data_IF_276856846936
#
_entry.id   IF_276856846936
#
_cell.length_a   1.000
_cell.length_b   1.000
_cell.length_c   1.000
_cell.angle_alpha   90.00
_cell.angle_beta   90.00
_cell.angle_gamma   90.00
#
_symmetry.space_group_name_H-M   'P 1'
#
loop_
_entity.id
_entity.type
_entity.pdbx_description
1 polymer ?
#
# COMPACT_ATOMS: atom_id res chain seq x y z
N UNK A 1 21.16 3.03 -8.33
CA UNK A 1 19.58 2.62 -8.85
C UNK A 1 19.83 1.57 -7.49
N UNK A 2 18.15 1.16 -7.06
CA UNK A 2 17.76 0.62 -5.95
C UNK A 2 17.73 -0.96 -6.88
N UNK A 3 18.31 -1.91 -6.43
CA UNK A 3 18.67 -3.64 -6.98
C UNK A 3 17.47 -4.18 -6.73
N UNK A 4 16.52 -3.86 -5.12
CA UNK A 4 15.61 -4.69 -5.21
C UNK A 4 14.63 -4.49 -5.98
N UNK A 5 13.82 -4.96 -6.26
CA UNK A 5 12.80 -5.36 -6.71
C UNK A 5 11.77 -4.45 -6.08
N UNK A 6 10.62 -3.51 -6.10
CA UNK A 6 9.46 -2.90 -5.39
C UNK A 6 8.37 -2.79 -6.43
N UNK A 7 7.30 -3.10 -5.49
CA UNK A 7 5.74 -3.17 -5.52
C UNK A 7 5.22 -1.62 -4.84
N UNK A 8 4.79 -1.05 -5.76
CA UNK A 8 4.61 0.15 -5.89
C UNK A 8 2.80 0.25 -6.10
N UNK A 9 2.60 0.71 -4.86
CA UNK A 9 0.83 1.20 -5.31
C UNK A 9 0.75 2.90 -5.35
N UNK A 10 0.97 3.43 -6.71
CA UNK A 10 0.60 4.83 -6.69
C UNK A 10 -0.54 5.32 -6.90
N UNK A 11 -1.21 6.17 -5.61
CA UNK A 11 -2.29 6.68 -5.53
C UNK A 11 -2.79 8.19 -6.60
N UNK A 12 -2.79 8.37 -7.75
CA UNK A 12 -3.06 9.35 -8.54
C UNK A 12 -3.75 9.50 -9.36
N UNK A 13 -4.42 10.95 -9.60
CA UNK A 13 -5.86 11.01 -10.49
C UNK A 13 -5.21 11.86 -11.49
N UNK A 14 -3.89 12.54 -11.80
CA UNK A 14 -3.79 13.24 -13.20
C UNK A 14 -2.62 11.81 -13.75
N UNK A 15 -3.53 11.72 -14.55
CA UNK A 15 -2.38 10.85 -15.61
C UNK A 15 -1.01 11.07 -15.78
N UNK A 16 -1.02 12.42 -16.12
CA UNK A 16 0.75 13.11 -16.38
C UNK A 16 1.22 12.47 -15.67
N UNK A 17 0.88 12.88 -14.51
CA UNK A 17 1.53 13.33 -13.04
C UNK A 17 1.74 11.93 -12.41
N UNK A 18 1.14 10.72 -12.73
CA UNK A 18 1.43 9.47 -12.81
C UNK A 18 2.45 8.85 -13.60
N UNK A 19 2.57 9.01 -14.97
CA UNK A 19 3.10 8.92 -15.70
C UNK A 19 4.36 9.40 -15.54
N UNK A 20 4.50 10.54 -15.04
CA UNK A 20 6.07 11.36 -14.85
C UNK A 20 6.55 10.40 -13.50
N UNK A 21 6.16 10.53 -12.44
CA UNK A 21 6.58 9.89 -11.37
C UNK A 21 6.86 8.21 -11.60
N UNK A 22 5.84 7.35 -11.87
CA UNK A 22 6.62 6.17 -12.63
C UNK A 22 7.94 6.30 -13.54
N UNK A 23 8.27 6.91 -14.22
CA UNK A 23 8.79 7.05 -15.21
C UNK A 23 10.38 7.87 -14.72
N UNK A 24 10.16 8.38 -13.74
CA UNK A 24 11.20 8.18 -12.40
C UNK A 24 11.31 7.70 -11.54
N UNK A 25 10.62 6.82 -11.02
CA UNK A 25 10.65 5.36 -10.18
C UNK A 25 11.41 4.38 -11.06
N UNK A 26 11.34 4.19 -12.45
CA UNK A 26 12.15 3.14 -13.25
C UNK A 26 13.33 3.26 -13.23
N UNK A 27 13.71 5.20 -13.37
CA UNK A 27 15.26 5.36 -12.91
C UNK A 27 15.89 5.29 -11.90
N UNK A 28 15.44 5.10 -10.31
CA UNK A 28 16.24 4.82 -9.68
C UNK A 28 15.84 3.34 -8.78
N UNK A 29 14.96 3.02 -9.16
CA UNK A 29 14.38 1.13 -9.07
C UNK A 29 14.96 0.24 -9.82
N UNK A 30 15.06 -0.62 -10.20
CA UNK A 30 15.80 -1.55 -11.15
C UNK A 30 14.30 -2.61 -10.90
N UNK A 31 13.69 -2.75 -12.41
CA UNK A 31 12.26 -3.68 -12.38
C UNK A 31 11.50 -3.26 -11.38
N UNK A 32 10.87 -1.86 -11.16
CA UNK A 32 9.95 -1.70 -10.51
C UNK A 32 8.24 -2.35 -10.72
N UNK A 33 7.67 -2.93 -10.06
CA UNK A 33 6.38 -3.18 -10.54
C UNK A 33 5.53 -2.31 -9.93
N UNK A 34 4.49 -1.30 -10.80
CA UNK A 34 3.66 -0.19 -10.46
C UNK A 34 2.19 -0.30 -10.74
N UNK A 35 1.43 -0.38 -9.81
CA UNK A 35 0.48 -0.02 -9.92
C UNK A 35 -0.49 1.18 -9.28
N UNK A 36 -1.56 2.07 -10.68
CA UNK A 36 -2.04 3.11 -10.50
C UNK A 36 -3.37 3.45 -10.09
N UNK A 37 -3.78 4.36 -9.80
CA UNK A 37 -5.08 3.71 -9.12
C UNK A 37 -5.37 5.49 -8.36
N UNK A 38 -6.51 5.75 -8.58
CA UNK A 38 -7.24 7.07 -8.17
C UNK A 38 -8.38 6.71 -7.26
N UNK A 39 -9.01 5.81 -7.16
CA UNK A 39 -10.44 5.15 -6.27
C UNK A 39 -9.94 4.11 -5.04
N UNK A 40 -10.59 5.01 -3.69
CA UNK A 40 -10.33 4.04 -2.64
C UNK A 40 -10.76 2.58 -2.49
N UNK A 41 -11.84 2.00 -2.98
CA UNK A 41 -12.56 0.84 -3.30
C UNK A 41 -11.36 -0.06 -3.92
N UNK A 42 -10.45 0.66 -5.22
CA UNK A 42 -9.63 -0.08 -5.66
C UNK A 42 -8.45 0.37 -4.92
N UNK A 43 -7.93 0.72 -3.90
CA UNK A 43 -7.01 0.82 -3.34
C UNK A 43 -7.29 -0.60 -2.15
N UNK A 44 -8.49 -0.81 -1.36
CA UNK A 44 -8.37 -1.85 -0.89
C UNK A 44 -7.95 -3.07 -1.50
N UNK A 45 -8.48 -3.35 -3.23
CA UNK A 45 -8.49 -4.41 -3.64
C UNK A 45 -7.05 -4.53 -3.61
N UNK A 46 -6.03 -3.58 -4.15
CA UNK A 46 -4.84 -3.72 -4.43
C UNK A 46 -3.78 -3.81 -2.95
N UNK A 47 -4.38 -3.61 -2.20
CA UNK A 47 -3.74 -3.78 -0.36
C UNK A 47 -3.76 -5.16 -0.87
N UNK A 48 -4.86 -5.97 -0.95
CA UNK A 48 -5.17 -7.59 -0.93
C UNK A 48 -4.30 -8.48 -1.77
N UNK A 49 -4.41 -8.10 -2.91
CA UNK A 49 -4.37 -8.79 -3.87
C UNK A 49 -2.77 -8.34 -4.61
N UNK A 50 -2.16 -7.00 -4.88
CA UNK A 50 -0.84 -7.01 -4.69
C UNK A 50 0.09 -6.90 -4.19
N UNK A 51 -0.14 -6.25 -2.64
CA UNK A 51 0.72 -6.68 -2.02
C UNK A 51 1.49 -5.78 -1.97
N UNK A 52 1.68 -4.63 -1.75
CA UNK A 52 2.76 -3.29 -2.53
C UNK A 52 3.31 -3.41 -1.12
N UNK A 53 4.74 -2.75 -1.53
CA UNK A 53 5.90 -2.42 -0.51
C UNK A 53 6.16 -1.07 0.16
N UNK A 54 5.03 -0.07 -1.00
CA UNK A 54 4.85 1.31 -0.72
C UNK A 54 3.50 1.74 -1.23
N UNK A 55 3.10 2.41 -0.30
CA UNK A 55 2.50 3.54 -1.07
C UNK A 55 2.92 4.87 -1.39
N UNK A 56 2.55 5.44 -2.53
CA UNK A 56 2.79 6.94 -2.89
C UNK A 56 1.35 7.34 -2.92
N UNK A 57 0.86 8.32 -2.59
CA UNK A 57 0.07 9.11 -2.64
C UNK A 57 -0.02 10.21 -3.24
N UNK A 58 -1.33 10.71 -3.69
CA UNK A 58 -1.38 12.62 -3.52
C UNK A 58 -2.10 12.68 -2.71
N UNK A 59 -1.84 13.92 -2.13
CA UNK A 59 -3.10 14.30 -0.90
C UNK A 59 -4.25 14.58 -1.97
N UNK A 60 -4.77 15.26 -2.67
CA UNK A 60 -5.98 16.08 -2.90
C UNK A 60 -6.36 14.93 -3.95
N UNK A 61 -7.09 13.97 -4.13
CA UNK A 61 -7.64 13.16 -4.88
C UNK A 61 -8.84 13.63 -5.06
N UNK A 62 -9.56 13.33 -6.08
CA UNK A 62 -11.31 14.10 -6.25
C UNK A 62 -12.20 13.37 -5.49
N UNK A 63 -12.24 12.47 -4.93
CA UNK A 63 -13.45 11.54 -4.49
C UNK A 63 -12.91 11.24 -2.73
N UNK A 64 -11.62 11.84 -2.68
CA UNK A 64 -11.53 10.94 -0.88
C UNK A 64 -9.98 12.27 -0.69
N UNK A 65 -9.47 12.15 0.04
CA UNK A 65 -8.11 12.59 0.14
C UNK A 65 -6.89 11.31 0.65
N UNK A 66 -5.99 12.21 0.24
CA UNK A 66 -4.68 11.15 0.92
C UNK A 66 -4.76 10.43 1.68
N UNK A 67 -5.22 11.64 2.85
CA UNK A 67 -5.38 10.94 4.46
C UNK A 67 -6.53 9.75 4.76
N UNK A 68 -7.22 9.82 4.13
CA UNK A 68 -8.37 8.71 4.05
C UNK A 68 -7.69 7.51 3.16
N UNK A 69 -6.97 7.35 2.28
CA UNK A 69 -5.68 6.74 1.54
C UNK A 69 -5.20 6.13 3.10
N UNK A 70 -4.22 6.95 3.31
CA UNK A 70 -3.37 6.52 4.47
C UNK A 70 -3.78 5.95 5.70
N UNK A 71 -5.31 6.09 6.31
CA UNK A 71 -6.01 5.59 7.08
C UNK A 71 -6.81 4.01 6.66
N UNK A 72 -6.98 4.21 5.85
CA UNK A 72 -7.37 2.66 5.12
C UNK A 72 -6.12 1.75 4.98
N UNK A 73 -5.24 2.69 4.38
CA UNK A 73 -3.75 1.73 4.54
C UNK A 73 -3.25 0.85 5.76
N UNK A 74 -2.88 1.90 6.89
CA UNK A 74 -2.76 2.15 8.38
C UNK A 74 -3.59 0.86 9.29
N UNK A 75 -5.34 0.91 8.86
CA UNK A 75 -5.89 -0.34 8.90
C UNK A 75 -5.41 -1.72 9.16
N UNK A 76 -5.35 -1.54 7.46
CA UNK A 76 -4.95 -2.75 6.75
C UNK A 76 -3.41 -3.32 7.57
N UNK A 77 -2.13 -2.51 7.47
CA UNK A 77 -1.44 -3.11 8.17
C UNK A 77 -0.32 -1.32 8.40
N UNK A 78 -0.16 -1.46 9.85
CA UNK A 78 0.07 -0.02 10.52
C UNK A 78 1.80 0.34 10.19
N UNK A 79 2.49 -0.91 9.52
CA UNK A 79 3.80 -0.60 9.51
C UNK A 79 3.87 -0.55 7.63
N UNK A 80 2.96 -0.48 6.82
CA UNK A 80 3.09 -0.24 5.57
C UNK A 80 3.54 1.47 5.35
N UNK A 81 4.61 1.39 4.89
CA UNK A 81 5.00 2.66 4.30
C UNK A 81 4.25 3.39 3.26
N UNK A 82 4.26 4.37 3.62
CA UNK A 82 3.52 5.91 3.02
C UNK A 82 4.00 6.89 2.62
N UNK A 83 4.19 7.56 1.98
CA UNK A 83 4.54 8.55 1.46
C UNK A 83 4.08 9.20 0.43
N UNK A 84 3.76 10.66 0.84
CA UNK A 84 2.85 11.63 -0.05
C UNK A 84 3.77 12.43 -0.69
N UNK A 85 3.05 12.70 -2.20
CA UNK A 85 3.51 13.19 -2.97
C UNK A 85 2.42 13.97 -3.82
N UNK A 86 2.85 15.35 -3.38
CA UNK A 86 1.53 16.46 -3.54
C UNK A 86 2.21 17.55 -4.29
N UNK A 87 1.33 18.49 -4.59
CA UNK A 87 1.65 19.65 -5.41
C UNK A 87 1.87 21.14 -4.37
N UNK A 88 0.83 20.72 -3.45
CA UNK A 88 0.59 22.25 -2.63
C UNK A 88 0.35 21.42 -1.40
N UNK A 89 1.44 22.02 -0.30
CA UNK A 89 1.30 22.80 1.00
C UNK A 89 0.99 23.62 1.33
N UNK A 90 -0.44 24.32 1.24
CA UNK A 90 -0.03 25.97 1.61
C UNK A 90 -0.38 25.98 3.10
N UNK A 91 -0.07 24.80 4.12
CA UNK A 91 -0.38 24.89 5.38
C UNK A 91 1.02 24.21 5.72
N UNK A 92 1.69 24.79 6.44
CA UNK A 92 3.19 24.01 7.19
C UNK A 92 2.13 22.99 8.66
N UNK A 93 1.39 23.63 9.15
CA UNK A 93 0.53 22.56 9.75
C UNK A 93 -0.41 21.21 8.94
N UNK A 94 -0.12 21.42 7.74
CA UNK A 94 -0.58 19.72 6.97
C UNK A 94 0.40 19.20 6.96
N UNK A 95 1.41 19.77 6.79
CA UNK A 95 2.89 18.32 6.29
C UNK A 95 3.35 18.04 8.11
N UNK A 96 2.98 19.08 8.86
CA UNK A 96 3.60 18.48 10.39
C UNK A 96 2.39 17.38 10.75
N UNK A 97 0.85 17.76 10.56
CA UNK A 97 -0.40 16.46 10.78
C UNK A 97 0.18 15.11 9.47
N UNK A 98 0.66 15.72 8.95
CA UNK A 98 0.69 14.32 7.89
C UNK A 98 2.16 13.11 8.27
N UNK A 99 3.04 13.71 9.01
CA UNK A 99 4.10 13.45 9.49
C UNK A 99 3.51 12.50 11.15
N UNK A 100 2.68 13.14 11.82
CA UNK A 100 2.05 12.80 13.29
C UNK A 100 0.85 11.62 12.95
N UNK A 101 0.36 11.58 11.71
CA UNK A 101 -0.30 10.52 11.19
C UNK A 101 0.50 9.39 10.65
N UNK A 102 1.35 9.46 10.78
CA UNK A 102 2.03 7.71 10.73
C UNK A 102 2.96 7.60 8.96
N UNK A 103 2.78 8.34 8.44
CA UNK A 103 3.46 8.92 7.26
C UNK A 103 4.99 8.53 7.07
N UNK A 104 5.91 7.82 6.43
CA UNK A 104 6.84 7.20 6.37
C UNK A 104 7.88 8.59 5.38
N UNK A 105 7.00 9.79 5.16
CA UNK A 105 7.53 10.37 4.55
C UNK A 105 6.40 11.62 2.86
N UNK A 106 7.51 12.59 2.51
CA UNK A 106 6.74 13.23 2.21
C UNK A 106 7.29 14.40 0.79
N UNK A 107 7.18 14.31 -0.32
CA UNK A 107 7.49 14.98 -0.94
C UNK A 107 6.69 16.03 -2.16
N UNK A 108 7.03 17.20 -2.57
CA UNK A 108 6.42 18.37 -2.98
C UNK A 108 6.53 17.77 -4.88
N UNK A 109 5.49 18.05 -5.41
CA UNK A 109 5.59 18.00 -7.04
C UNK A 109 5.83 19.31 -7.18
N UNK A 110 6.70 19.99 -6.85
CA UNK A 110 6.98 21.47 -6.86
C UNK A 110 7.83 21.63 -8.42
N UNK A 111 8.81 20.56 -8.50
CA UNK A 111 9.34 20.27 -9.48
C UNK A 111 9.59 18.75 -10.03
N UNK A 112 8.45 18.21 -11.12
CA UNK A 112 8.36 17.08 -10.88
C UNK A 112 9.92 16.62 -11.56
N UNK A 113 10.25 17.28 -12.65
CA UNK A 113 11.90 17.08 -13.36
C UNK A 113 12.84 16.27 -12.11
N UNK A 114 12.64 16.37 -11.13
CA UNK A 114 13.75 16.20 -9.71
C UNK A 114 13.26 15.34 -8.98
N UNK A 115 12.13 15.25 -9.07
CA UNK A 115 11.08 13.97 -8.07
C UNK A 115 11.49 13.23 -7.84
N UNK A 116 11.99 12.40 -8.44
CA UNK A 116 13.04 11.19 -8.48
C UNK A 116 14.32 11.37 -7.77
N UNK A 117 14.96 12.57 -7.63
CA UNK A 117 15.93 12.69 -6.33
C UNK A 117 15.72 12.72 -5.28
N UNK A 118 14.15 13.20 -4.92
CA UNK A 118 13.31 13.14 -3.68
C UNK A 118 12.94 11.78 -3.14
N UNK A 119 12.33 11.22 -4.46
CA UNK A 119 12.03 9.66 -3.62
C UNK A 119 13.06 9.10 -3.27
N UNK A 120 13.95 9.22 -3.88
CA UNK A 120 14.85 8.15 -4.05
C UNK A 120 15.29 7.72 -2.49
N UNK A 121 15.81 8.92 -2.07
CA UNK A 121 16.06 8.51 -0.43
C UNK A 121 14.67 7.62 0.41
N UNK A 122 13.87 8.21 0.50
CA UNK A 122 12.79 7.35 1.03
C UNK A 122 12.84 5.94 0.59
N UNK A 123 12.62 5.88 -0.77
CA UNK A 123 12.65 4.54 -1.21
C UNK A 123 14.17 3.38 -1.05
N UNK A 124 14.67 4.09 -0.51
CA UNK A 124 16.46 3.63 -0.17
C UNK A 124 16.00 2.71 1.26
N UNK A 125 15.14 4.04 1.96
CA UNK A 125 14.77 3.78 3.66
C UNK A 125 13.93 2.04 3.49
N UNK A 126 12.89 2.61 2.83
CA UNK A 126 11.44 1.28 2.31
C UNK A 126 12.57 0.19 2.16
N UNK A 127 13.61 0.58 1.30
CA UNK A 127 14.21 -1.31 0.82
C UNK A 127 15.24 -1.87 1.97
N UNK A 128 16.15 -0.51 2.76
CA UNK A 128 16.33 -0.97 4.08
C UNK A 128 16.22 -1.38 4.87
N UNK A 129 14.75 -0.81 5.47
CA UNK A 129 13.58 -1.62 6.40
C UNK A 129 13.13 -3.46 5.82
N UNK A 130 13.23 -3.32 4.48
CA UNK A 130 13.10 -4.39 4.07
C UNK A 130 14.04 -5.67 4.40
N UNK A 131 15.05 -5.15 4.04
CA UNK A 131 15.95 -5.95 3.78
C UNK A 131 16.64 -7.02 5.22
N UNK A 132 16.03 -5.69 6.54
CA UNK A 132 16.11 -6.77 7.64
C UNK A 132 15.53 -7.85 7.99
N UNK A 133 14.36 -7.97 6.91
CA UNK A 133 13.28 -8.52 7.34
C UNK A 133 12.50 -9.78 5.96
N UNK A 134 13.35 -9.43 5.12
CA UNK A 134 13.28 -9.79 3.46
C UNK A 134 12.21 -11.29 3.16
N UNK A 135 12.93 -12.48 4.08
CA UNK A 135 12.51 -13.79 3.54
C UNK A 135 10.88 -13.79 4.82
N UNK A 136 10.94 -13.51 5.68
CA UNK A 136 9.47 -12.93 6.52
C UNK A 136 8.64 -12.42 6.13
N UNK A 137 8.84 -11.34 5.51
CA UNK A 137 7.91 -10.45 4.75
C UNK A 137 7.84 -10.67 3.73
N UNK A 138 8.17 -11.45 2.72
CA UNK A 138 7.69 -12.29 1.49
C UNK A 138 6.53 -13.83 1.72
N UNK A 139 7.46 -13.95 2.74
CA UNK A 139 6.28 -15.34 3.93
C UNK A 139 4.89 -14.48 3.85
N UNK A 140 5.22 -13.58 4.67
CA UNK A 140 3.81 -12.81 5.26
C UNK A 140 2.76 -12.56 4.14
N UNK A 141 3.67 -12.13 3.19
CA UNK A 141 2.95 -11.16 1.77
C UNK A 141 2.19 -12.47 1.21
N UNK A 142 2.82 -13.68 0.82
CA UNK A 142 2.42 -14.70 0.05
C UNK A 142 0.85 -15.16 1.07
N UNK A 143 1.11 -15.40 2.51
CA UNK A 143 0.52 -15.56 3.41
C UNK A 143 -0.94 -14.52 3.73
N UNK A 144 -0.87 -13.20 3.46
CA UNK A 144 -2.15 -12.40 3.34
C UNK A 144 -2.62 -12.47 1.69
N UNK A 145 -1.59 -12.45 0.84
CA UNK A 145 -2.73 -13.23 -0.19
C UNK A 145 -3.61 -14.24 -0.35
N UNK A 146 -3.11 -15.22 0.41
CA UNK A 146 -3.61 -16.69 0.23
C UNK A 146 -4.77 -16.23 0.61
N UNK A 147 -4.64 -15.76 2.07
CA UNK A 147 -5.64 -15.95 2.92
C UNK A 147 -6.64 -14.81 1.93
N UNK A 148 -6.43 -13.84 1.78
CA UNK A 148 -7.55 -13.11 1.03
C UNK A 148 -8.47 -13.71 -0.13
N UNK A 149 -7.88 -14.71 -0.99
CA UNK A 149 -7.61 -15.20 -2.33
C UNK A 149 -8.84 -16.43 -1.31
N UNK A 150 -8.69 -17.27 -0.27
CA UNK A 150 -9.54 -17.98 0.50
C UNK A 150 -10.92 -17.23 0.91
N UNK A 151 -10.92 -15.91 1.54
CA UNK A 151 -12.32 -15.39 1.99
C UNK A 151 -12.73 -15.41 0.87
N UNK A 152 -12.29 -14.81 -0.53
CA UNK A 152 -12.94 -14.55 -2.12
C UNK A 152 -13.89 -16.04 -2.15
N UNK A 153 -13.41 -17.13 -2.44
CA UNK A 153 -13.79 -18.47 -2.43
C UNK A 153 -14.97 -18.86 -1.99
N UNK A 154 -14.59 -18.39 -0.05
CA UNK A 154 -15.35 -18.43 0.75
C UNK A 154 -16.98 -17.36 0.49
N UNK A 155 -16.70 -16.52 -0.32
CA UNK A 155 -17.48 -15.50 -0.16
C UNK A 155 -18.56 -16.19 -1.63
N UNK A 156 -17.77 -16.30 -2.69
CA UNK A 156 -18.80 -16.88 -3.78
C UNK A 156 -18.96 -18.20 -3.53
N UNK A 157 -18.56 -18.79 -2.72
CA UNK A 157 -19.53 -20.28 -2.19
C UNK A 157 -20.92 -20.25 -1.81
N UNK A 158 -21.52 -20.55 -2.78
CA UNK A 158 -23.03 -20.69 -2.24
C UNK A 158 -22.92 -22.01 -1.50
N UNK A 159 -23.63 -22.18 -0.07
CA UNK A 159 -23.46 -22.97 0.44
C UNK A 159 -25.11 -23.47 0.64
N UNK A 160 -25.33 -24.74 -0.05
CA UNK A 160 -26.55 -26.12 -0.44
C UNK A 160 -27.02 -26.54 0.76
N UNK A 161 -26.15 -26.32 1.73
CA UNK A 161 -26.83 -27.16 3.29
C UNK A 161 -26.39 -26.58 4.05
N UNK A 162 -27.19 -26.87 5.64
CA UNK A 162 -26.84 -26.02 7.01
C UNK A 162 -25.51 -26.38 7.26
N UNK A 163 -25.62 -28.12 7.30
CA UNK A 163 -23.98 -28.33 7.31
C UNK A 163 -22.94 -27.58 6.99
N UNK A 164 -22.91 -26.98 5.44
CA UNK A 164 -22.20 -26.61 4.88
C UNK A 164 -21.64 -25.07 5.12
N UNK A 165 -23.29 -24.58 5.65
CA UNK A 165 -22.45 -23.26 6.20
C UNK A 165 -21.87 -23.27 7.91
N UNK A 166 -22.30 -24.31 8.23
CA UNK A 166 -21.04 -24.47 10.07
C UNK A 166 -20.11 -24.60 9.19
N UNK A 167 -19.66 -25.38 8.57
CA UNK A 167 -18.31 -25.77 7.95
C UNK A 167 -17.74 -24.53 7.74
N UNK A 168 -18.17 -23.78 6.78
CA UNK A 168 -17.73 -22.65 6.26
C UNK A 168 -17.63 -21.14 7.37
N UNK A 169 -18.56 -21.49 8.56
CA UNK A 169 -18.07 -20.03 9.69
C UNK A 169 -16.99 -20.76 10.47
N UNK A 170 -16.96 -21.91 10.59
CA UNK A 170 -15.53 -22.51 11.04
C UNK A 170 -14.18 -22.50 10.87
N UNK A 171 -14.29 -22.48 9.48
CA UNK A 171 -12.88 -22.20 8.13
C UNK A 171 -12.77 -20.36 8.48
N UNK A 172 -13.74 -19.90 8.54
CA UNK A 172 -13.94 -18.52 8.72
C UNK A 172 -13.18 -17.68 10.19
N UNK A 173 -14.14 -18.64 10.86
CA UNK A 173 -13.54 -18.47 12.78
C UNK A 173 -11.62 -18.42 12.59
N UNK A 174 -11.21 -19.91 12.32
CA UNK A 174 -9.97 -20.02 12.08
C UNK A 174 -8.79 -19.11 11.69
N UNK A 175 -9.38 -18.72 10.83
CA UNK A 175 -8.34 -18.14 10.01
C UNK A 175 -8.50 -16.57 10.63
N UNK A 176 -10.01 -16.07 11.27
CA UNK A 176 -9.47 -14.90 11.57
C UNK A 176 -8.77 -15.19 13.32
N UNK A 177 -8.82 -15.78 14.07
CA UNK A 177 -8.02 -16.50 15.13
C UNK A 177 -6.50 -16.22 14.46
N UNK A 178 -5.58 -16.49 13.40
CA UNK A 178 -4.62 -16.64 12.77
C UNK A 178 -4.24 -14.93 12.46
N UNK A 179 -5.31 -14.37 12.27
CA UNK A 179 -5.12 -13.13 12.29
C UNK A 179 -4.74 -12.23 13.37
N UNK A 180 -5.97 -12.63 14.31
CA UNK A 180 -5.54 -11.90 15.65
C UNK A 180 -4.18 -12.06 16.21
N UNK A 181 -3.55 -13.47 16.36
CA UNK A 181 -2.49 -14.10 17.09
C UNK A 181 -0.92 -13.16 16.13
N UNK A 182 -1.27 -12.68 15.18
CA UNK A 182 -0.24 -11.85 14.28
C UNK A 182 0.07 -10.47 15.06
N UNK A 183 -1.26 -9.92 14.55
CA UNK A 183 -1.57 -8.70 14.96
C UNK A 183 -1.44 -8.17 16.83
N UNK A 184 -0.94 -9.34 17.43
CA UNK A 184 -0.70 -8.88 18.86
C UNK A 184 0.65 -9.67 18.65
N UNK A 185 1.58 -9.44 18.00
CA UNK A 185 2.78 -9.58 18.33
C UNK A 185 3.95 -8.34 17.60
#
# INVERSE_FOLDING_TARGET
MIKTALRILLVEDLKTDADLISYHIGKIVENPEIKVTDNLEEVSVLLQNFAPDVILSDYNLPACTGLDVLRLVKDFDADMPFIFVTGTIDDDELAANTILTGASGFVLKKNMRVIGEKLKPLLKQVVFNMIEKVELREKIRQNKIAVNQIYRYLDDFEADSEEQRDYLAKIRKNIDQIKLERDAK
#
